data_IF_603191797126
#
_entry.id   IF_603191797126
#
_cell.length_a   1.000
_cell.length_b   1.000
_cell.length_c   1.000
_cell.angle_alpha   90.00
_cell.angle_beta   90.00
_cell.angle_gamma   90.00
#
_symmetry.space_group_name_H-M   'P 1'
#
loop_
_entity.id
_entity.type
_entity.pdbx_description
1 polymer ?
#
# COMPACT_ATOMS: atom_id res chain seq x y z
N UNK A 1 18.65 14.75 10.32
CA UNK A 1 17.22 14.37 9.83
C UNK A 1 17.10 13.43 10.41
N UNK A 2 15.86 12.96 10.84
CA UNK A 2 15.40 11.24 10.85
C UNK A 2 15.37 11.32 9.10
N UNK A 3 15.66 9.36 9.18
CA UNK A 3 15.70 8.76 7.79
C UNK A 3 13.97 8.53 6.99
N UNK A 4 13.55 9.13 6.15
CA UNK A 4 12.65 8.55 5.53
C UNK A 4 12.18 7.29 5.11
N UNK A 5 12.88 6.55 5.28
CA UNK A 5 13.10 5.39 4.49
C UNK A 5 14.01 3.85 5.01
N UNK A 6 13.72 3.10 4.62
CA UNK A 6 14.52 2.07 4.58
C UNK A 6 15.50 1.86 4.55
N UNK A 7 16.82 1.93 5.43
CA UNK A 7 18.49 2.41 5.64
C UNK A 7 19.07 1.44 4.30
N UNK A 8 18.52 0.75 3.39
CA UNK A 8 19.39 -0.38 2.66
C UNK A 8 18.86 0.12 1.19
N UNK A 9 18.39 1.13 0.84
CA UNK A 9 17.22 1.29 -0.35
C UNK A 9 18.63 2.29 -1.03
N UNK A 10 18.58 2.30 -2.42
CA UNK A 10 19.75 3.08 -3.15
C UNK A 10 19.58 4.39 -2.91
N UNK A 11 20.39 5.44 -3.39
CA UNK A 11 20.43 6.67 -3.60
C UNK A 11 18.97 7.12 -4.81
N UNK A 12 19.11 6.58 -5.95
CA UNK A 12 18.15 6.71 -6.65
C UNK A 12 16.62 6.35 -6.00
N UNK A 13 16.35 5.34 -5.47
CA UNK A 13 15.18 5.18 -4.57
C UNK A 13 15.00 6.22 -3.53
N UNK A 14 15.84 6.57 -2.93
CA UNK A 14 15.91 7.65 -1.31
C UNK A 14 15.62 9.09 -2.43
N UNK A 15 16.17 9.46 -3.20
CA UNK A 15 15.87 10.70 -3.97
C UNK A 15 14.41 10.61 -4.22
N UNK A 16 14.02 9.88 -4.84
CA UNK A 16 12.38 9.57 -5.52
C UNK A 16 11.43 9.85 -4.27
N UNK A 17 11.89 9.16 -3.27
CA UNK A 17 11.15 9.15 -1.75
C UNK A 17 11.17 10.60 -1.35
N UNK A 18 12.05 10.86 -0.84
CA UNK A 18 12.38 12.41 -0.62
C UNK A 18 11.85 13.84 -1.20
N UNK A 19 11.70 13.35 -2.62
CA UNK A 19 11.28 14.24 -3.45
C UNK A 19 9.78 14.36 -3.49
N UNK A 20 9.46 13.70 -3.01
CA UNK A 20 7.42 13.35 -2.91
C UNK A 20 7.15 12.91 -1.30
N UNK A 21 7.78 13.19 -0.97
CA UNK A 21 7.02 12.80 0.78
C UNK A 21 6.27 13.89 1.27
N UNK A 22 6.19 15.04 1.03
CA UNK A 22 5.63 16.16 1.30
C UNK A 22 4.05 16.00 0.70
N UNK A 23 4.17 15.50 -0.80
CA UNK A 23 2.83 15.10 -1.06
C UNK A 23 2.25 14.04 -0.78
N UNK A 24 2.86 13.11 -0.60
CA UNK A 24 2.17 11.64 -0.19
C UNK A 24 1.75 12.12 1.06
N UNK A 25 2.10 12.55 2.04
CA UNK A 25 1.68 12.89 3.41
C UNK A 25 0.11 13.86 3.31
N UNK A 26 -0.14 14.41 2.22
CA UNK A 26 -1.18 15.28 1.62
C UNK A 26 -2.59 14.52 1.16
N UNK A 27 -2.28 13.34 0.99
CA UNK A 27 -3.17 12.35 0.21
C UNK A 27 -4.29 11.74 1.26
N UNK A 28 -5.48 11.57 0.62
CA UNK A 28 -6.58 11.17 1.44
C UNK A 28 -6.40 9.66 1.50
N UNK A 29 -5.57 9.36 1.86
CA UNK A 29 -5.34 7.44 2.62
C UNK A 29 -3.78 7.57 2.74
N UNK A 30 -3.73 6.19 3.12
CA UNK A 30 -2.33 5.80 3.74
C UNK A 30 -1.20 5.54 2.39
N UNK A 31 -0.18 6.36 1.84
CA UNK A 31 0.97 5.59 1.12
C UNK A 31 1.85 5.01 1.56
N UNK A 32 2.17 3.81 0.88
CA UNK A 32 3.14 2.77 1.26
C UNK A 32 3.64 2.61 0.02
N UNK A 33 5.09 2.80 0.06
CA UNK A 33 6.08 2.01 -0.77
C UNK A 33 6.59 1.36 -0.71
N UNK A 34 6.96 -0.24 -0.78
CA UNK A 34 7.50 -1.10 -0.92
C UNK A 34 8.16 -1.22 -1.92
N UNK A 35 9.28 -1.62 -1.48
CA UNK A 35 10.43 -2.67 -2.37
C UNK A 35 9.78 -4.04 -3.13
N UNK A 36 10.16 -4.30 -4.27
CA UNK A 36 9.26 -5.39 -5.22
C UNK A 36 9.98 -7.04 -5.01
N UNK A 37 11.59 -6.91 -4.19
CA UNK A 37 11.52 -7.91 -3.59
C UNK A 37 11.19 -8.79 -2.81
N UNK A 38 11.66 -8.15 -1.94
CA UNK A 38 10.98 -9.22 -0.83
C UNK A 38 9.77 -8.19 -0.02
N UNK A 39 8.66 -7.43 -0.81
CA UNK A 39 7.78 -7.10 -0.72
C UNK A 39 7.75 -5.91 0.86
N UNK A 40 8.79 -5.85 1.53
CA UNK A 40 9.04 -5.20 3.06
C UNK A 40 8.34 -3.48 2.37
N UNK A 41 8.24 -3.24 3.71
CA UNK A 41 7.72 -1.31 3.60
C UNK A 41 9.21 -0.51 3.63
N UNK A 42 8.95 -0.28 2.34
CA UNK A 42 10.38 1.41 2.12
C UNK A 42 9.88 2.70 2.87
N UNK A 43 8.99 2.87 2.96
CA UNK A 43 8.02 3.70 3.00
C UNK A 43 6.86 4.11 3.57
N UNK A 44 5.94 4.66 4.42
CA UNK A 44 5.00 4.69 4.82
C UNK A 44 5.09 6.33 5.23
N UNK A 45 3.46 6.55 4.69
CA UNK A 45 3.48 8.15 5.40
C UNK A 45 2.51 8.16 6.73
N UNK A 46 3.05 9.62 7.32
CA UNK A 46 2.93 9.61 8.78
C UNK A 46 1.21 9.27 8.95
N UNK A 47 0.31 9.22 8.69
CA UNK A 47 -0.82 8.94 8.55
C UNK A 47 -0.95 7.22 8.89
N UNK A 48 -0.65 6.79 7.94
CA UNK A 48 0.12 5.17 8.34
C UNK A 48 0.48 4.31 9.56
N UNK A 49 1.67 5.57 9.81
CA UNK A 49 2.48 5.19 10.95
C UNK A 49 1.83 5.50 12.20
N UNK A 50 1.09 6.64 12.30
CA UNK A 50 0.21 6.57 13.24
C UNK A 50 -1.17 5.60 13.51
N UNK A 51 -1.65 5.38 12.24
CA UNK A 51 -2.85 4.28 11.80
C UNK A 51 -2.14 2.71 12.44
N UNK A 52 -0.83 2.24 12.10
CA UNK A 52 -0.57 1.07 13.10
C UNK A 52 0.12 1.27 14.12
N UNK A 53 0.18 2.38 14.82
CA UNK A 53 0.83 2.43 15.82
C UNK A 53 2.70 2.18 16.25
N UNK A 54 3.56 2.57 15.05
CA UNK A 54 4.96 2.47 14.75
C UNK A 54 5.56 3.33 14.27
N UNK A 55 7.02 3.45 14.37
CA UNK A 55 7.52 4.29 13.56
C UNK A 55 8.35 4.05 12.69
N UNK A 56 8.79 4.86 11.64
CA UNK A 56 9.09 4.29 10.42
C UNK A 56 10.22 3.36 10.38
N UNK A 57 11.43 3.49 11.52
CA UNK A 57 12.35 2.67 11.32
C UNK A 57 11.84 1.06 11.80
N UNK A 58 10.94 0.97 12.64
CA UNK A 58 10.67 -0.40 13.08
C UNK A 58 9.32 -0.73 12.16
N UNK A 59 8.59 -0.04 11.16
CA UNK A 59 7.86 -0.50 10.23
C UNK A 59 8.73 -1.35 9.35
N UNK A 60 9.76 -0.48 8.73
CA UNK A 60 11.02 -0.79 7.94
C UNK A 60 11.58 -1.99 8.25
N UNK A 61 11.94 -2.07 9.49
CA UNK A 61 12.69 -3.49 10.47
C UNK A 61 11.56 -4.64 10.10
N UNK A 62 10.61 -4.82 9.88
CA UNK A 62 9.92 -5.68 9.82
C UNK A 62 9.65 -6.65 8.38
N UNK A 63 10.08 -7.54 8.52
CA UNK A 63 10.09 -8.65 7.42
C UNK A 63 8.18 -8.45 6.93
N UNK A 64 8.15 -8.79 5.16
CA UNK A 64 7.20 -8.95 4.67
C UNK A 64 6.02 -9.62 5.23
N UNK A 65 6.65 -11.26 5.94
CA UNK A 65 5.58 -12.03 6.67
C UNK A 65 4.89 -11.44 8.50
N UNK A 66 6.21 -11.02 9.14
CA UNK A 66 5.47 -10.10 10.01
C UNK A 66 4.89 -8.83 10.17
N UNK A 67 5.36 -8.05 8.91
CA UNK A 67 4.29 -6.95 8.55
C UNK A 67 2.60 -7.41 8.62
N UNK A 68 2.65 -8.51 7.06
CA UNK A 68 1.45 -9.10 6.54
C UNK A 68 0.61 -9.66 8.07
N UNK A 69 1.09 -10.66 9.11
CA UNK A 69 0.28 -11.35 9.89
C UNK A 69 0.31 -10.31 10.87
N UNK A 70 0.40 -9.53 11.06
CA UNK A 70 0.13 -7.86 12.29
C UNK A 70 -1.35 -7.60 11.71
N UNK A 71 -1.40 -6.85 9.90
CA UNK A 71 -2.46 -6.27 9.59
C UNK A 71 -3.24 -6.66 8.67
N UNK A 72 -3.18 -7.92 7.77
CA UNK A 72 -4.17 -8.46 7.34
C UNK A 72 -4.46 -9.42 7.21
N UNK A 73 -5.79 -9.50 6.65
CA UNK A 73 -6.64 -11.04 6.76
C UNK A 73 -6.23 -11.94 5.89
N UNK A 74 -5.52 -12.83 6.30
CA UNK A 74 -5.16 -14.07 5.40
C UNK A 74 -5.77 -15.05 4.50
N UNK A 75 -7.29 -14.50 5.24
CA UNK A 75 -8.46 -15.17 3.94
C UNK A 75 -8.83 -14.29 2.72
N UNK A 76 -8.85 -13.28 3.37
CA UNK A 76 -9.18 -12.13 2.52
C UNK A 76 -7.73 -12.15 1.22
N UNK A 77 -6.95 -11.64 1.67
CA UNK A 77 -5.12 -12.03 1.12
C UNK A 77 -4.78 -13.08 -0.09
N UNK A 78 -5.95 -14.58 -0.24
CA UNK A 78 -5.85 -15.27 -1.26
C UNK A 78 -6.66 -14.55 -2.24
N UNK A 79 -7.40 -13.34 -2.51
CA UNK A 79 -8.03 -13.55 -3.49
C UNK A 79 -7.50 -12.17 -4.38
N UNK A 80 -6.34 -11.25 -3.39
CA UNK A 80 -5.71 -10.19 -4.39
C UNK A 80 -4.19 -10.69 -4.68
N UNK A 81 -3.37 -11.36 -3.43
CA UNK A 81 -2.28 -11.16 -3.24
C UNK A 81 -1.61 -11.93 -4.74
N UNK A 82 -2.23 -12.88 -5.15
CA UNK A 82 -1.77 -13.79 -6.54
C UNK A 82 -2.08 -12.54 -7.94
N UNK A 83 -3.11 -11.58 -7.78
CA UNK A 83 -3.46 -11.02 -8.53
C UNK A 83 -2.31 -9.63 -8.65
N UNK A 84 -1.46 -9.48 -7.12
CA UNK A 84 -0.45 -8.16 -7.50
C UNK A 84 0.21 -9.22 -8.36
N UNK A 85 0.83 -10.22 -7.67
CA UNK A 85 1.76 -10.98 -8.12
C UNK A 85 1.77 -11.16 -9.82
N UNK A 86 0.77 -11.63 -10.40
CA UNK A 86 0.56 -11.36 -11.96
C UNK A 86 0.81 -9.96 -12.34
N UNK A 87 0.19 -9.17 -11.60
CA UNK A 87 0.81 -7.41 -12.21
C UNK A 87 1.69 -7.51 -12.30
N UNK A 88 2.56 -7.30 -10.99
CA UNK A 88 3.91 -7.12 -10.94
C UNK A 88 4.88 -8.04 -11.96
N UNK A 89 4.67 -9.20 -12.34
CA UNK A 89 5.43 -9.86 -13.33
C UNK A 89 3.99 -9.62 -14.62
N UNK A 90 3.44 -8.93 -15.04
CA UNK A 90 3.34 -7.82 -16.12
C UNK A 90 4.08 -6.86 -16.53
N UNK A 91 4.50 -6.57 -15.21
CA UNK A 91 5.85 -5.05 -15.55
C UNK A 91 5.14 -3.60 -16.59
N UNK A 92 3.82 -3.88 -16.38
CA UNK A 92 2.59 -3.06 -17.20
C UNK A 92 3.28 -1.29 -16.85
N UNK A 93 4.09 -0.64 -18.19
CA UNK A 93 3.98 0.74 -17.74
C UNK A 93 2.77 1.58 -16.92
N UNK A 94 1.66 1.49 -17.19
CA UNK A 94 0.22 2.77 -16.85
C UNK A 94 -0.46 1.81 -16.35
N UNK A 95 -0.76 0.64 -16.34
CA UNK A 95 -1.62 -0.35 -14.94
C UNK A 95 -1.34 -0.11 -13.65
N UNK A 96 -2.64 0.17 -13.18
CA UNK A 96 -2.80 0.75 -11.64
C UNK A 96 -4.04 -1.12 -11.44
N UNK A 97 -3.11 -1.41 -10.47
CA UNK A 97 -4.23 -2.92 -9.70
C UNK A 97 -4.86 -2.13 -8.29
N UNK A 98 -6.26 -1.98 -8.42
CA UNK A 98 -7.20 -1.67 -7.46
C UNK A 98 -7.66 -3.01 -7.04
N UNK A 99 -7.55 -3.33 -5.55
CA UNK A 99 -8.37 -4.20 -4.85
C UNK A 99 -8.74 -3.56 -3.44
N UNK A 100 -9.94 -4.43 -2.82
CA UNK A 100 -10.81 -4.36 -1.72
C UNK A 100 -9.30 -5.09 -1.10
N UNK A 101 -9.30 -4.76 0.42
CA UNK A 101 -8.21 -5.51 1.11
C UNK A 101 -9.36 -4.92 2.92
N UNK A 102 -9.27 -6.33 3.46
CA UNK A 102 -9.50 -6.60 5.15
C UNK A 102 -8.27 -5.97 6.02
N UNK A 103 -8.04 -4.89 6.97
CA UNK A 103 -7.16 -4.61 7.82
C UNK A 103 -7.33 -4.32 9.03
N UNK A 104 -6.75 -5.41 10.48
CA UNK A 104 -7.10 -5.11 11.08
C UNK A 104 -5.60 -4.22 12.02
N UNK A 105 -6.42 -2.84 12.97
CA UNK A 105 -5.68 -1.94 13.41
C UNK A 105 -5.63 -2.45 14.79
N UNK A 106 -4.16 -1.81 15.82
CA UNK A 106 -4.11 -1.28 17.29
C UNK A 106 -4.93 -0.53 17.41
N UNK A 107 -6.24 -1.03 18.61
CA UNK A 107 -6.77 -0.68 19.71
C UNK A 107 -8.26 -0.57 18.66
N UNK A 108 -8.52 -1.54 17.46
CA UNK A 108 -9.58 -1.75 16.85
C UNK A 108 -10.26 -3.13 16.87
N UNK A 109 -11.14 -3.41 17.09
CA UNK A 109 -11.83 -5.02 17.51
C UNK A 109 -12.29 -5.85 16.05
N UNK A 110 -12.74 -4.19 15.49
CA UNK A 110 -13.29 -5.34 14.14
C UNK A 110 -12.18 -4.98 12.78
N UNK A 111 -12.28 -6.04 11.74
CA UNK A 111 -11.31 -5.39 10.30
C UNK A 111 -11.96 -4.68 9.91
N UNK A 112 -11.30 -4.00 9.35
CA UNK A 112 -11.64 -2.80 8.17
C UNK A 112 -11.67 -2.85 6.82
N UNK A 113 -12.69 -2.15 6.15
CA UNK A 113 -12.11 -2.58 4.56
C UNK A 113 -11.62 -0.85 3.62
N UNK A 114 -10.66 -1.55 3.53
CA UNK A 114 -9.71 -0.16 2.79
C UNK A 114 -9.99 -1.04 1.24
N UNK A 115 -10.02 0.39 0.16
CA UNK A 115 -9.88 0.30 -1.22
C UNK A 115 -8.26 0.49 -1.20
N UNK A 116 -7.50 0.05 -2.20
CA UNK A 116 -6.50 -0.07 -2.19
C UNK A 116 -5.73 0.28 -3.65
N UNK A 117 -4.84 0.89 -4.02
CA UNK A 117 -4.22 0.66 -5.61
C UNK A 117 -2.61 1.00 -5.54
N UNK A 118 -2.53 0.04 -6.53
CA UNK A 118 -1.14 -0.23 -6.48
C UNK A 118 -0.74 -0.22 -7.69
N UNK A 119 0.71 1.09 -8.15
CA UNK A 119 1.24 0.89 -9.15
C UNK A 119 2.87 1.12 -9.19
N UNK A 120 3.43 0.30 -10.10
CA UNK A 120 5.00 0.44 -10.45
C UNK A 120 5.51 1.68 -10.06
N UNK A 121 6.25 1.87 -9.32
CA UNK A 121 6.57 3.54 -9.09
C UNK A 121 8.22 3.58 -9.26
N UNK A 122 9.42 2.84 -9.80
CA UNK A 122 10.39 3.06 -9.84
C UNK A 122 10.52 1.75 -10.92
N UNK A 123 11.38 1.46 -11.90
CA UNK A 123 12.15 0.41 -12.13
C UNK A 123 13.58 0.84 -12.37
N UNK A 124 14.47 0.02 -13.04
CA UNK A 124 15.86 -0.09 -13.35
C UNK A 124 15.91 -0.07 -14.45
N UNK A 125 17.68 -0.26 -15.01
CA UNK A 125 17.70 0.38 -16.11
C UNK A 125 17.35 -1.39 -17.25
N UNK A 126 16.82 -2.26 -16.47
CA UNK A 126 16.66 -3.12 -17.52
C UNK A 126 14.98 -3.35 -17.91
N UNK A 127 14.45 -2.81 -16.73
CA UNK A 127 13.06 -2.03 -16.85
C UNK A 127 12.24 -2.97 -15.96
N UNK A 128 13.32 -3.79 -14.91
CA UNK A 128 12.76 -4.18 -13.50
C UNK A 128 12.23 -3.59 -12.54
N UNK A 129 10.63 -3.69 -12.00
CA UNK A 129 10.48 -2.96 -11.06
C UNK A 129 11.37 -2.93 -9.68
N UNK A 130 11.81 -2.20 -9.63
CA UNK A 130 12.11 -1.83 -7.97
C UNK A 130 11.38 -1.04 -7.03
N UNK A 131 10.90 -0.30 -7.03
CA UNK A 131 9.55 -0.06 -6.09
C UNK A 131 8.09 -0.04 -6.25
N UNK A 132 7.09 -0.24 -5.59
CA UNK A 132 5.95 -0.35 -5.63
C UNK A 132 5.14 1.07 -5.20
N UNK A 133 4.12 1.76 -5.66
CA UNK A 133 3.08 2.98 -4.88
C UNK A 133 1.69 2.07 -4.50
N UNK A 134 1.61 2.41 -3.27
CA UNK A 134 0.09 2.18 -2.81
C UNK A 134 -0.68 2.74 -2.02
N UNK A 135 -1.77 3.54 -2.43
CA UNK A 135 -2.53 4.30 -1.66
C UNK A 135 -3.37 3.38 -1.11
N UNK A 136 -4.17 3.28 0.21
CA UNK A 136 -4.51 2.60 1.09
C UNK A 136 -5.94 3.19 1.61
N UNK A 137 -7.31 3.63 1.19
CA UNK A 137 -8.05 4.84 1.69
C UNK A 137 -9.26 3.80 2.24
N UNK A 138 -9.72 3.77 3.89
CA UNK A 138 -10.56 3.34 4.38
C UNK A 138 -12.00 3.55 3.82
N UNK A 139 -12.97 2.64 3.25
CA UNK A 139 -13.97 2.74 3.30
C UNK A 139 -15.16 2.62 4.61
N UNK A 140 -15.63 3.68 4.62
CA UNK A 140 -16.63 3.82 5.62
C UNK A 140 -17.76 2.90 5.07
N UNK A 141 -18.34 1.71 5.63
CA UNK A 141 -18.55 0.48 5.49
C UNK A 141 -20.03 0.85 4.30
N UNK A 142 -20.21 0.84 3.45
CA UNK A 142 -21.01 0.00 2.12
C UNK A 142 -22.30 1.12 2.11
N UNK A 143 -22.73 2.28 3.07
CA UNK A 143 -23.81 3.32 2.84
C UNK A 143 -23.93 4.26 1.56
N UNK A 144 -22.68 4.27 0.90
CA UNK A 144 -22.76 5.02 -0.16
C UNK A 144 -22.56 4.21 -1.62
N UNK A 145 -22.57 2.82 -1.66
CA UNK A 145 -22.72 2.25 -2.86
C UNK A 145 -23.44 1.84 -2.98
N UNK A 146 -24.11 1.05 -2.09
CA UNK A 146 -25.52 -0.04 -2.46
C UNK A 146 -26.43 1.05 -2.86
N UNK A 147 -26.51 2.25 -2.35
CA UNK A 147 -27.29 3.48 -2.96
C UNK A 147 -26.93 3.92 -4.31
N UNK A 148 -26.18 3.53 -5.58
CA UNK A 148 -25.38 3.65 -6.58
C UNK A 148 -25.72 1.85 -7.36
N UNK A 149 -26.01 1.22 -6.95
CA UNK A 149 -26.51 0.16 -7.81
C UNK A 149 -27.54 -0.13 -8.10
N UNK A 150 -28.66 0.40 -7.44
CA UNK A 150 -30.06 -0.05 -7.28
C UNK A 150 -30.52 1.03 -8.16
N UNK A 151 -30.15 2.37 -8.77
CA UNK A 151 -30.45 3.03 -9.71
C UNK A 151 -30.41 2.77 -11.09
N UNK A 152 -29.50 1.55 -11.41
CA UNK A 152 -29.40 1.00 -12.88
C UNK A 152 -30.66 -0.22 -13.23
N UNK A 153 -31.71 -0.36 -12.32
CA UNK A 153 -33.00 -1.16 -12.68
C UNK A 153 -34.36 -0.16 -13.08
N UNK A 154 -34.05 1.12 -13.65
CA UNK A 154 -35.74 1.34 -14.25
C UNK A 154 -35.44 2.98 -14.98
N UNK A 155 -34.90 2.45 -16.28
CA UNK A 155 -35.13 3.14 -17.45
C UNK A 155 -36.04 2.57 -18.50
#
# INVERSE_FOLDING_TARGET
>A
MPKNYKPQLTPVMRNLIDLNVKAFDQMPGVVIIHETVNWTVAYMSERGLKQIGLSLEEVCSLTSTEYYSRFFNAEDAKDYVPKIGAFMHGNNLEDTLSYYQQLKFPGKDNWQWHLSSTKIFLRDENDKPLLSITISIPIDAMHHMAAKADDRHVL
#
